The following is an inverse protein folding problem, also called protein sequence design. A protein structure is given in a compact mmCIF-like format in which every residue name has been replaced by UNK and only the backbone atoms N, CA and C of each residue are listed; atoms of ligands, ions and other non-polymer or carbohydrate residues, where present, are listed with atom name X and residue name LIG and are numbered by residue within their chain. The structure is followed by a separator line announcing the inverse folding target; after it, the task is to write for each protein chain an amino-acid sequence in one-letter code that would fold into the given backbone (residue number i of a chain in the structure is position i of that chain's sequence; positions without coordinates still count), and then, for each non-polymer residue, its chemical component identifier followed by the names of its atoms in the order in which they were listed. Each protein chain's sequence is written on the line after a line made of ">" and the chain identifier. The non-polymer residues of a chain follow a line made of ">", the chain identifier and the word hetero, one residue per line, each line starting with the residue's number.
data_IF_157772734125
#
_entry.id   IF_157772734125
#
_cell.length_a   1.000
_cell.length_b   1.000
_cell.length_c   1.000
_cell.angle_alpha   90.00
_cell.angle_beta   90.00
_cell.angle_gamma   90.00
#
_symmetry.space_group_name_H-M   'P 1'
#
loop_
_entity.id
_entity.type
_entity.pdbx_description
1 polymer ?
#
# COMPACT_ATOMS: atom_id res chain seq x y z
N UNK A 1 -35.28 20.63 -41.80
CA UNK A 1 -34.64 20.11 -40.57
C UNK A 1 -35.32 19.37 -39.59
N UNK A 2 -36.96 18.93 -39.85
CA UNK A 2 -37.77 18.26 -39.46
C UNK A 2 -37.48 16.56 -39.60
N UNK A 3 -37.15 16.43 -41.09
CA UNK A 3 -36.63 14.80 -41.17
C UNK A 3 -35.65 14.11 -40.85
N UNK A 4 -34.54 14.91 -40.64
CA UNK A 4 -33.35 14.44 -40.06
C UNK A 4 -33.47 14.26 -38.28
N UNK A 5 -34.28 15.07 -37.76
CA UNK A 5 -34.56 14.42 -36.38
C UNK A 5 -35.54 13.09 -36.30
N UNK A 6 -36.09 12.75 -37.03
CA UNK A 6 -36.76 11.77 -37.36
C UNK A 6 -35.75 10.22 -38.13
N UNK A 7 -34.96 10.39 -38.24
CA UNK A 7 -33.80 9.46 -38.97
C UNK A 7 -32.37 9.28 -37.74
N UNK A 8 -32.52 9.88 -36.82
CA UNK A 8 -31.71 10.13 -35.62
C UNK A 8 -32.61 9.60 -34.69
N UNK A 9 -33.92 9.81 -34.21
CA UNK A 9 -34.57 8.80 -33.46
C UNK A 9 -34.55 7.41 -34.05
N UNK A 10 -34.54 6.70 -35.36
CA UNK A 10 -34.54 5.60 -35.70
C UNK A 10 -33.43 4.87 -35.79
N UNK A 11 -31.73 5.44 -35.75
CA UNK A 11 -30.77 4.63 -35.06
C UNK A 11 -30.55 4.21 -33.71
N UNK A 12 -31.26 4.90 -32.57
CA UNK A 12 -31.03 4.99 -31.52
C UNK A 12 -31.61 3.88 -30.87
N UNK A 13 -32.71 3.20 -31.57
CA UNK A 13 -33.61 1.87 -31.38
C UNK A 13 -32.85 0.82 -31.54
N UNK A 14 -32.12 0.42 -32.28
CA UNK A 14 -31.08 -0.81 -32.98
C UNK A 14 -29.85 -1.09 -31.69
N UNK A 15 -29.80 -0.36 -31.04
CA UNK A 15 -28.91 -0.69 -30.05
C UNK A 15 -28.66 -0.90 -28.68
N UNK A 16 -30.18 -1.91 -28.74
CA UNK A 16 -30.25 -3.13 -27.03
C UNK A 16 -29.71 -4.47 -27.14
N UNK A 17 -28.58 -4.02 -26.90
CA UNK A 17 -27.69 -5.20 -27.01
C UNK A 17 -27.80 -5.82 -25.20
N UNK A 18 -28.31 -6.33 -24.93
CA UNK A 18 -28.54 -7.14 -23.34
C UNK A 18 -27.60 -8.17 -23.39
N UNK A 19 -26.41 -8.01 -22.71
CA UNK A 19 -26.07 -8.90 -22.00
C UNK A 19 -26.50 -10.07 -21.33
N UNK A 20 -26.62 -11.50 -21.85
CA UNK A 20 -27.11 -12.32 -20.63
C UNK A 20 -26.20 -13.35 -20.32
N UNK A 21 -26.22 -12.46 -19.26
CA UNK A 21 -24.51 -13.56 -18.26
C UNK A 21 -25.47 -15.10 -17.75
N UNK A 22 -25.34 -15.94 -18.40
CA UNK A 22 -25.68 -16.97 -17.45
C UNK A 22 -24.59 -17.57 -16.98
N UNK A 23 -24.00 -17.23 -15.50
CA UNK A 23 -23.36 -17.96 -14.93
C UNK A 23 -24.02 -18.64 -13.41
N UNK A 24 -25.07 -19.13 -13.33
CA UNK A 24 -25.45 -20.14 -11.98
C UNK A 24 -24.20 -21.15 -11.37
N UNK A 25 -22.82 -20.46 -10.95
CA UNK A 25 -22.12 -20.98 -10.39
C UNK A 25 -21.25 -20.68 -9.67
N UNK A 26 -22.00 -20.18 -8.69
CA UNK A 26 -21.32 -19.83 -7.18
C UNK A 26 -20.42 -20.77 -6.87
N UNK A 27 -19.02 -20.27 -7.04
CA UNK A 27 -17.77 -21.44 -6.39
C UNK A 27 -17.67 -20.50 -5.10
N UNK A 28 -17.78 -21.42 -3.95
CA UNK A 28 -17.32 -21.03 -2.69
C UNK A 28 -16.09 -21.21 -2.59
N UNK A 29 -15.30 -19.95 -1.92
CA UNK A 29 -13.62 -20.21 -1.51
C UNK A 29 -13.93 -21.36 -0.32
N UNK A 30 -12.89 -22.12 -0.09
CA UNK A 30 -12.41 -22.84 0.65
C UNK A 30 -12.08 -21.74 1.78
N UNK A 31 -12.66 -21.95 2.97
CA UNK A 31 -12.22 -21.48 4.36
C UNK A 31 -11.28 -22.07 4.45
N UNK A 32 -10.12 -20.90 5.06
CA UNK A 32 -9.08 -21.39 5.57
C UNK A 32 -9.67 -22.44 7.07
N UNK A 33 -8.65 -23.65 7.12
CA UNK A 33 -8.61 -24.38 8.26
C UNK A 33 -7.97 -23.58 9.08
N UNK A 34 -9.00 -22.49 10.14
CA UNK A 34 -7.87 -21.95 11.44
C UNK A 34 -7.73 -23.23 12.33
N UNK A 35 -6.90 -23.83 12.67
CA UNK A 35 -6.30 -24.28 14.09
C UNK A 35 -6.01 -23.73 14.97
N UNK A 36 -7.47 -23.61 15.06
CA UNK A 36 -7.59 -23.18 17.33
C UNK A 36 -8.78 -23.91 17.78
N UNK A 37 -8.01 -24.53 18.44
CA UNK A 37 -8.38 -25.24 19.47
C UNK A 37 -9.26 -24.79 20.88
N UNK A 38 -10.42 -24.47 21.07
CA UNK A 38 -10.90 -23.65 22.00
C UNK A 38 -10.65 -24.46 23.28
N UNK A 39 -10.57 -23.47 24.40
CA UNK A 39 -10.19 -23.93 25.40
C UNK A 39 -11.30 -23.65 26.63
N UNK A 40 -11.31 -24.71 27.07
CA UNK A 40 -12.67 -25.52 27.44
C UNK A 40 -11.93 -24.65 29.06
N UNK A 41 -13.25 -24.00 28.98
CA UNK A 41 -13.40 -23.40 30.94
C UNK A 41 -13.98 -24.25 31.69
N UNK A 42 -14.06 -24.58 32.48
CA UNK A 42 -14.53 -25.55 33.37
C UNK A 42 -16.06 -25.24 34.04
N UNK A 43 -17.10 -25.87 33.90
CA UNK A 43 -18.22 -25.79 34.48
C UNK A 43 -18.23 -26.25 35.89
N UNK A 44 -18.74 -26.38 36.92
CA UNK A 44 -18.54 -26.63 38.60
C UNK A 44 -19.82 -27.47 38.74
N UNK A 45 -19.86 -28.39 38.75
CA UNK A 45 -20.94 -29.52 39.28
C UNK A 45 -20.60 -30.90 39.88
N UNK A 46 -20.64 -31.29 40.60
CA UNK A 46 -21.04 -31.14 42.35
C UNK A 46 -21.04 -32.47 42.80
N UNK A 47 -20.86 -32.29 44.53
CA UNK A 47 -20.06 -33.44 45.00
C UNK A 47 -21.09 -34.35 45.28
N UNK A 48 -21.75 -35.15 44.84
CA UNK A 48 -22.55 -36.77 45.55
C UNK A 48 -22.00 -37.37 46.89
N UNK A 49 -22.26 -37.20 48.26
CA UNK A 49 -21.84 -37.99 49.25
C UNK A 49 -22.71 -39.46 49.18
N UNK A 50 -21.73 -40.54 49.56
CA UNK A 50 -21.80 -41.83 50.11
C UNK A 50 -21.92 -43.02 48.84
N UNK A 51 -20.32 -43.25 48.68
CA UNK A 51 -20.04 -44.40 48.47
C UNK A 51 -18.41 -45.03 49.42
N UNK A 52 -19.00 -44.99 50.97
CA UNK A 52 -17.70 -45.75 51.66
C UNK A 52 -17.66 -46.82 50.86
N UNK A 53 -16.47 -47.67 51.53
CA UNK A 53 -16.30 -48.95 51.58
C UNK A 53 -14.77 -49.39 50.90
N UNK A 54 -13.45 -49.27 50.93
CA UNK A 54 -12.35 -50.11 51.38
C UNK A 54 -11.39 -50.01 51.89
N UNK A 55 -10.97 -50.09 52.86
CA UNK A 55 -9.89 -49.78 53.83
C UNK A 55 -8.79 -51.31 53.11
N UNK A 56 -7.75 -50.85 52.79
CA UNK A 56 -6.42 -51.25 53.51
C UNK A 56 -5.11 -50.41 53.28
N UNK A 57 -4.59 -49.86 54.17
CA UNK A 57 -3.10 -49.78 53.98
C UNK A 57 -1.87 -50.65 53.27
N UNK A 58 -1.38 -50.40 52.41
CA UNK A 58 -0.11 -50.89 51.92
C UNK A 58 0.90 -50.53 52.30
N UNK A 59 1.51 -52.05 52.69
CA UNK A 59 2.82 -51.79 53.62
C UNK A 59 4.16 -51.15 52.60
N UNK A 60 4.87 -50.30 52.99
CA UNK A 60 5.85 -50.03 51.99
C UNK A 60 6.92 -50.17 52.44
N UNK A 61 7.88 -51.00 51.94
CA UNK A 61 9.06 -51.81 52.11
C UNK A 61 10.02 -50.82 51.37
N UNK A 62 11.38 -50.04 52.63
CA UNK A 62 11.88 -49.33 51.42
C UNK A 62 13.32 -50.25 50.55
N UNK A 63 13.63 -49.52 49.50
CA UNK A 63 13.50 -50.53 48.15
C UNK A 63 15.15 -49.81 48.29
N UNK A 64 16.20 -50.91 48.61
CA UNK A 64 17.60 -50.66 48.62
C UNK A 64 18.21 -50.20 47.68
N UNK A 65 17.66 -50.05 46.09
CA UNK A 65 18.45 -49.68 45.02
C UNK A 65 18.88 -48.11 44.81
N UNK A 66 18.21 -47.76 45.79
CA UNK A 66 18.34 -45.97 45.87
C UNK A 66 19.44 -45.46 46.54
N UNK A 67 20.44 -46.16 46.69
CA UNK A 67 22.03 -45.65 46.99
C UNK A 67 22.90 -44.91 45.63
N UNK A 68 22.87 -43.76 45.42
CA UNK A 68 23.00 -43.02 44.64
C UNK A 68 24.64 -42.16 44.79
N UNK A 69 25.39 -43.22 45.57
CA UNK A 69 26.39 -42.66 46.10
C UNK A 69 27.68 -43.53 45.70
N UNK A 70 27.78 -44.00 45.19
CA UNK A 70 29.12 -45.15 44.72
C UNK A 70 29.39 -45.48 43.45
N UNK A 71 29.00 -45.06 42.17
CA UNK A 71 29.37 -45.33 40.87
C UNK A 71 28.89 -44.08 40.15
N UNK A 72 30.11 -43.49 39.47
CA UNK A 72 29.10 -42.41 38.59
C UNK A 72 28.77 -43.05 37.02
N UNK A 73 27.18 -43.12 36.79
CA UNK A 73 26.97 -43.37 35.75
C UNK A 73 27.95 -43.00 34.59
N UNK A 74 28.42 -43.79 33.34
CA UNK A 74 29.38 -43.48 31.98
C UNK A 74 27.82 -42.90 31.43
N UNK A 75 27.41 -41.58 31.04
CA UNK A 75 27.10 -41.05 29.85
C UNK A 75 27.37 -41.29 28.56
N UNK A 76 27.49 -42.96 28.07
CA UNK A 76 27.23 -42.86 26.96
C UNK A 76 25.72 -42.95 26.76
N UNK A 77 25.03 -41.99 26.06
CA UNK A 77 23.66 -41.88 25.61
C UNK A 77 24.01 -42.38 24.36
N UNK A 78 23.04 -43.71 24.36
CA UNK A 78 22.70 -44.36 23.12
C UNK A 78 21.09 -43.34 22.69
N UNK A 79 21.48 -42.30 21.72
CA UNK A 79 20.55 -42.17 20.87
C UNK A 79 20.86 -40.38 21.09
N UNK A 80 21.76 -40.18 21.42
CA UNK A 80 22.10 -38.39 20.92
C UNK A 80 21.87 -38.83 19.44
N UNK A 81 21.51 -37.39 19.28
CA UNK A 81 21.94 -36.86 17.50
C UNK A 81 23.07 -37.07 16.65
N UNK A 82 23.57 -37.51 16.35
CA UNK A 82 24.81 -37.63 15.46
C UNK A 82 25.34 -36.51 14.98
N UNK A 83 26.86 -35.84 15.79
CA UNK A 83 27.82 -34.76 15.64
C UNK A 83 26.86 -34.22 14.03
N UNK A 84 27.00 -33.10 13.89
CA UNK A 84 26.50 -32.05 13.09
C UNK A 84 27.79 -31.89 12.00
N UNK A 85 28.82 -32.35 12.98
CA UNK A 85 30.09 -32.09 12.66
C UNK A 85 30.63 -33.06 11.59
N UNK A 86 30.64 -33.12 10.12
CA UNK A 86 30.52 -33.99 9.40
C UNK A 86 32.27 -33.08 8.57
N UNK A 87 32.99 -34.34 8.43
CA UNK A 87 34.66 -33.83 8.23
C UNK A 87 34.59 -34.16 6.51
N UNK A 88 33.49 -34.85 5.71
CA UNK A 88 33.43 -35.04 4.85
C UNK A 88 33.03 -33.33 4.11
N UNK A 89 33.66 -32.78 3.22
CA UNK A 89 33.73 -32.14 2.45
C UNK A 89 31.69 -32.42 1.70
N UNK A 90 31.03 -31.92 1.88
CA UNK A 90 29.67 -32.00 1.62
C UNK A 90 29.60 -30.83 0.56
N UNK A 91 30.51 -30.78 -0.35
CA UNK A 91 30.22 -29.35 -1.34
C UNK A 91 29.23 -28.94 -1.55
N UNK A 92 28.19 -28.43 -1.04
CA UNK A 92 27.03 -27.36 -1.68
C UNK A 92 28.08 -26.85 -2.76
N UNK A 93 27.82 -27.47 -4.19
CA UNK A 93 28.22 -26.95 -5.49
C UNK A 93 27.48 -25.66 -5.50
N UNK A 94 27.64 -24.50 -4.60
CA UNK A 94 26.56 -23.23 -5.09
C UNK A 94 27.08 -22.89 -6.37
N UNK A 95 25.62 -23.31 -7.50
CA UNK A 95 26.39 -22.82 -8.76
C UNK A 95 26.83 -21.35 -8.66
N UNK A 96 28.07 -20.87 -9.39
CA UNK A 96 28.57 -19.94 -9.87
C UNK A 96 27.26 -18.83 -10.06
N UNK A 97 26.48 -19.45 -10.79
CA UNK A 97 25.54 -18.36 -11.80
C UNK A 97 24.45 -18.00 -10.33
N UNK A 98 23.90 -18.62 -9.15
CA UNK A 98 23.23 -18.51 -8.43
C UNK A 98 23.50 -17.26 -7.51
N UNK A 99 24.65 -16.71 -7.80
CA UNK A 99 25.22 -15.66 -7.25
C UNK A 99 24.21 -13.99 -8.28
N UNK A 100 24.21 -14.54 -9.28
CA UNK A 100 23.70 -13.46 -9.94
C UNK A 100 22.16 -13.54 -10.09
N UNK A 101 21.88 -14.80 -9.92
CA UNK A 101 20.35 -14.86 -10.25
C UNK A 101 19.20 -13.32 -9.35
N UNK A 102 20.07 -13.77 -7.98
CA UNK A 102 18.97 -12.53 -7.11
C UNK A 102 19.30 -11.17 -7.38
N UNK A 103 20.42 -11.12 -8.51
CA UNK A 103 20.52 -9.71 -8.95
C UNK A 103 19.96 -9.46 -10.59
N UNK A 104 19.53 -10.47 -11.15
CA UNK A 104 19.08 -10.54 -12.34
C UNK A 104 17.33 -10.31 -12.41
N UNK A 105 16.78 -11.10 -11.41
CA UNK A 105 15.64 -11.20 -10.89
C UNK A 105 15.02 -9.81 -10.41
N UNK A 106 16.00 -9.13 -9.58
CA UNK A 106 15.88 -7.49 -9.11
C UNK A 106 15.25 -7.23 -10.42
N UNK A 107 16.30 -7.02 -11.37
CA UNK A 107 16.73 -5.98 -12.31
C UNK A 107 15.41 -6.26 -13.24
N UNK A 108 15.04 -7.37 -13.46
CA UNK A 108 13.59 -7.51 -14.07
C UNK A 108 12.61 -7.52 -13.31
N UNK A 109 12.62 -7.46 -12.12
CA UNK A 109 11.38 -7.10 -11.30
C UNK A 109 11.68 -5.75 -11.63
N UNK A 110 12.83 -4.79 -11.89
CA UNK A 110 12.64 -3.19 -11.60
C UNK A 110 12.19 -2.77 -12.87
N UNK A 111 12.47 -3.71 -14.26
CA UNK A 111 12.07 -3.41 -15.49
C UNK A 111 10.53 -3.73 -16.02
N UNK A 112 9.98 -4.68 -15.13
CA UNK A 112 8.82 -5.06 -15.53
C UNK A 112 7.82 -4.14 -14.58
N UNK A 113 8.17 -3.81 -13.49
CA UNK A 113 7.60 -2.70 -13.03
C UNK A 113 7.52 -1.28 -13.96
N UNK A 114 8.43 -0.95 -14.26
CA UNK A 114 8.87 0.30 -15.38
C UNK A 114 8.02 0.28 -16.36
N UNK A 115 7.89 -1.07 -16.86
CA UNK A 115 7.41 -1.39 -18.65
C UNK A 115 5.43 -1.26 -18.11
N UNK A 116 5.30 -1.34 -16.86
CA UNK A 116 4.14 -2.06 -16.17
C UNK A 116 3.24 -3.21 -16.31
N UNK A 117 4.08 -4.51 -16.55
CA UNK A 117 3.31 -5.29 -16.88
C UNK A 117 3.41 -6.26 -15.89
N UNK A 118 3.97 -5.87 -14.61
CA UNK A 118 3.87 -6.32 -13.08
C UNK A 118 2.84 -5.59 -11.98
N UNK A 119 2.02 -6.78 -11.36
CA UNK A 119 0.85 -5.48 -10.75
C UNK A 119 1.77 -4.62 -9.72
N UNK A 120 1.94 -3.68 -9.62
CA UNK A 120 2.78 -2.82 -8.95
C UNK A 120 2.45 -1.02 -9.10
N UNK A 121 1.74 -0.26 -8.44
CA UNK A 121 1.75 1.52 -8.27
C UNK A 121 2.39 1.73 -9.30
N UNK A 122 2.84 1.01 -10.25
CA UNK A 122 3.84 2.38 -11.18
C UNK A 122 4.91 3.06 -10.35
N UNK A 123 5.93 3.75 -10.89
CA UNK A 123 7.24 4.16 -11.01
C UNK A 123 6.93 5.82 -10.45
N UNK A 124 6.67 5.51 -8.80
CA UNK A 124 6.65 7.11 -8.09
C UNK A 124 7.97 7.74 -8.49
N UNK A 125 7.54 9.16 -8.53
CA UNK A 125 8.83 9.88 -8.29
C UNK A 125 8.70 11.05 -7.26
N UNK A 126 9.48 10.63 -6.41
CA UNK A 126 10.26 10.85 -5.33
C UNK A 126 11.44 12.02 -5.35
N UNK A 127 10.72 13.16 -5.95
CA UNK A 127 11.56 14.41 -6.40
C UNK A 127 10.40 15.30 -5.95
N UNK A 128 11.09 16.85 -5.40
CA UNK A 128 10.78 18.28 -5.63
C UNK A 128 10.66 18.37 -7.10
N UNK A 129 9.31 19.17 -7.29
CA UNK A 129 9.57 19.96 -8.78
C UNK A 129 9.43 20.95 -8.73
N UNK A 130 10.05 21.91 -9.53
CA UNK A 130 10.03 23.42 -9.69
C UNK A 130 9.19 23.53 -10.62
N UNK A 131 8.10 23.84 -10.92
CA UNK A 131 7.67 24.32 -12.33
C UNK A 131 7.84 25.84 -12.80
N UNK A 132 9.06 26.41 -12.16
CA UNK A 132 9.36 27.88 -12.41
C UNK A 132 9.55 28.79 -11.89
N UNK A 133 9.82 30.33 -12.16
CA UNK A 133 10.61 31.12 -11.82
C UNK A 133 9.88 32.17 -12.34
N UNK A 134 8.50 33.20 -11.77
CA UNK A 134 8.21 34.42 -12.40
C UNK A 134 8.11 35.62 -11.84
N UNK A 135 7.96 36.44 -12.76
CA UNK A 135 7.62 38.29 -12.45
C UNK A 135 6.58 38.38 -12.64
N UNK A 136 5.86 39.05 -11.70
CA UNK A 136 4.48 40.03 -11.84
C UNK A 136 4.40 41.21 -11.32
N UNK A 137 3.22 41.90 -11.66
CA UNK A 137 2.67 42.92 -10.75
C UNK A 137 1.44 42.39 -10.76
N UNK A 138 0.91 41.49 -10.89
CA UNK A 138 -0.33 41.05 -10.44
C UNK A 138 -0.46 40.83 -8.68
N UNK A 139 -1.92 41.22 -8.73
CA UNK A 139 -2.52 40.97 -6.94
C UNK A 139 -2.34 39.54 -6.58
N UNK A 140 -3.27 39.05 -7.74
CA UNK A 140 -3.47 37.44 -7.01
C UNK A 140 -3.44 37.14 -7.91
N UNK A 141 -3.34 35.56 -7.69
CA UNK A 141 -2.90 34.41 -9.03
C UNK A 141 -4.10 33.61 -8.43
N UNK A 142 -4.82 33.06 -9.54
CA UNK A 142 -6.13 31.81 -9.94
C UNK A 142 -5.20 30.77 -10.46
N UNK A 143 -5.13 29.55 -9.28
CA UNK A 143 -4.56 28.77 -9.61
C UNK A 143 -6.03 27.43 -9.52
N UNK A 144 -5.85 27.13 -11.00
CA UNK A 144 -6.30 25.64 -11.42
C UNK A 144 -6.18 24.06 -11.03
N UNK A 145 -6.16 23.49 -10.19
CA UNK A 145 -6.29 22.02 -10.54
C UNK A 145 -6.62 21.29 -11.13
N UNK A 146 -6.55 19.96 -11.50
CA UNK A 146 -7.53 19.04 -12.19
C UNK A 146 -6.71 17.54 -11.87
N UNK A 147 -7.91 17.06 -11.79
CA UNK A 147 -6.65 15.25 -12.59
C UNK A 147 -6.78 15.39 -14.06
N UNK A 148 -5.47 14.87 -14.79
CA UNK A 148 -5.26 14.79 -15.90
C UNK A 148 -5.57 13.13 -16.25
N UNK A 149 -5.42 12.32 -15.36
CA UNK A 149 -5.01 10.84 -15.25
C UNK A 149 -6.13 9.99 -15.12
N UNK A 150 -6.14 9.24 -13.83
CA UNK A 150 -7.48 8.50 -13.77
C UNK A 150 -8.21 8.85 -12.36
N UNK A 151 -9.54 9.50 -12.45
CA UNK A 151 -9.85 10.34 -10.68
C UNK A 151 -10.17 8.79 -10.19
N UNK A 152 -8.88 8.89 -8.72
CA UNK A 152 -8.60 8.01 -7.96
C UNK A 152 -8.15 8.33 -6.59
N UNK A 153 -8.76 9.77 -6.51
CA UNK A 153 -9.15 10.69 -5.15
C UNK A 153 -7.33 11.01 -4.46
N UNK A 154 -7.38 11.65 -5.62
CA UNK A 154 -5.76 12.37 -5.32
C UNK A 154 -5.93 13.41 -4.66
N UNK A 155 -5.51 13.84 -3.74
CA UNK A 155 -5.25 15.05 -2.64
C UNK A 155 -4.17 15.77 -2.84
N UNK A 156 -4.40 17.08 -2.55
CA UNK A 156 -3.56 18.05 -3.02
C UNK A 156 -3.43 19.03 -1.89
N UNK A 157 -2.48 19.41 -1.44
CA UNK A 157 -2.16 20.95 -0.60
C UNK A 157 -1.79 21.94 -0.97
N UNK A 158 -1.99 23.17 -0.89
CA UNK A 158 -1.82 23.99 -1.16
C UNK A 158 -1.23 24.89 0.36
N UNK A 159 -0.41 25.91 -0.44
CA UNK A 159 0.46 26.39 0.72
C UNK A 159 1.37 27.98 0.48
N UNK A 160 1.41 28.68 0.99
CA UNK A 160 2.23 30.14 0.02
C UNK A 160 2.47 30.67 1.10
N UNK A 161 4.10 31.16 0.69
CA UNK A 161 5.12 31.45 1.62
C UNK A 161 4.99 30.39 3.21
N UNK A 162 4.96 29.56 3.27
CA UNK A 162 4.90 28.02 4.65
C UNK A 162 3.49 28.66 5.21
N UNK A 163 2.70 29.52 4.64
CA UNK A 163 1.42 29.43 5.13
C UNK A 163 0.40 28.43 4.30
N UNK A 164 -0.69 27.41 4.91
CA UNK A 164 -1.51 26.62 4.56
C UNK A 164 -2.59 27.67 4.00
N UNK A 165 -3.36 27.61 2.53
CA UNK A 165 -4.19 28.67 1.78
C UNK A 165 -5.45 27.18 1.53
N UNK A 166 -5.09 26.22 1.50
CA UNK A 166 -6.11 25.31 1.09
C UNK A 166 -4.89 23.53 2.19
N UNK A 167 -5.88 23.31 3.13
CA UNK A 167 -5.23 22.02 3.58
C UNK A 167 -5.30 20.65 2.70
N UNK A 168 -6.57 20.35 1.99
CA UNK A 168 -6.87 19.41 1.31
C UNK A 168 -7.73 19.81 0.52
N UNK A 169 -7.15 19.67 -1.46
CA UNK A 169 -8.11 19.64 -2.21
C UNK A 169 -8.18 18.27 -2.68
N UNK A 170 -9.52 17.80 -3.02
CA UNK A 170 -9.92 16.84 -3.73
C UNK A 170 -9.75 16.58 -5.73
N UNK A 171 -8.80 16.33 -6.02
CA UNK A 171 -8.43 16.49 -7.53
C UNK A 171 -10.00 15.37 -8.46
N UNK A 172 -10.29 16.27 -9.25
CA UNK A 172 -11.61 15.63 -9.85
C UNK A 172 -10.91 15.93 -11.52
N UNK A 173 -12.06 15.36 -12.49
CA UNK A 173 -12.15 15.99 -13.65
C UNK A 173 -12.58 17.35 -13.95
N UNK A 174 -12.92 18.31 -12.94
CA UNK A 174 -13.40 19.65 -13.20
C UNK A 174 -12.11 20.12 -12.50
N UNK A 175 -11.62 21.16 -12.84
CA UNK A 175 -10.99 22.61 -12.17
C UNK A 175 -11.65 23.05 -11.12
N UNK A 176 -10.77 22.77 -9.80
CA UNK A 176 -10.81 23.72 -8.70
C UNK A 176 -9.98 24.71 -9.01
N UNK A 177 -10.46 25.57 -8.40
CA UNK A 177 -9.86 26.98 -8.42
C UNK A 177 -9.48 27.52 -7.09
N UNK A 178 -8.21 28.07 -6.73
CA UNK A 178 -8.06 28.88 -5.63
C UNK A 178 -7.43 30.12 -5.98
N UNK A 179 -8.21 30.89 -5.17
CA UNK A 179 -6.65 32.17 -5.42
C UNK A 179 -6.72 32.43 -4.21
N UNK A 180 -4.90 32.92 -4.57
CA UNK A 180 -3.67 32.77 -3.79
C UNK A 180 -3.46 34.66 -4.13
N UNK A 181 -3.52 35.11 -2.49
CA UNK A 181 -3.20 36.89 -2.94
C UNK A 181 -1.64 36.86 -2.42
N UNK A 182 -0.69 37.76 -3.88
CA UNK A 182 1.05 37.88 -3.45
C UNK A 182 1.00 39.03 -2.36
N UNK A 183 2.10 39.11 -1.78
CA UNK A 183 2.96 39.60 -1.02
C UNK A 183 3.77 40.65 -2.26
N UNK A 184 4.22 42.00 -1.69
CA UNK A 184 4.91 42.37 -2.35
C UNK A 184 6.55 42.03 -2.47
N UNK A 185 7.20 41.23 -3.07
CA UNK A 185 8.23 40.82 -3.36
C UNK A 185 8.35 39.33 -3.62
N UNK A 186 9.10 38.53 -2.70
CA UNK A 186 9.08 37.25 -3.21
C UNK A 186 8.00 36.40 -2.45
N UNK A 187 7.44 35.49 -3.21
CA UNK A 187 6.04 34.41 -3.02
C UNK A 187 6.88 32.66 -3.61
N UNK A 188 6.48 31.74 -2.71
CA UNK A 188 6.45 30.93 -2.89
C UNK A 188 5.80 29.98 -2.47
N UNK A 189 4.92 29.67 -3.47
CA UNK A 189 3.85 28.35 -4.00
C UNK A 189 4.30 27.17 -3.78
N UNK A 190 4.22 26.45 -3.06
CA UNK A 190 4.15 25.31 -2.66
C UNK A 190 2.51 24.23 -3.23
N UNK A 191 2.38 23.59 -3.39
CA UNK A 191 1.71 22.35 -3.99
C UNK A 191 2.13 20.81 -3.48
N UNK A 192 1.51 20.39 -2.40
CA UNK A 192 1.89 19.22 -1.88
C UNK A 192 1.24 18.02 -2.24
N UNK A 193 1.60 16.85 -2.85
CA UNK A 193 0.49 15.50 -2.46
C UNK A 193 0.29 14.91 -1.29
N UNK A 194 -0.70 15.24 -1.09
CA UNK A 194 -0.83 14.37 0.48
C UNK A 194 -1.13 13.17 0.35
N UNK A 195 -1.68 12.23 -1.07
CA UNK A 195 -1.42 10.77 -1.22
C UNK A 195 -0.45 10.88 -2.31
N UNK A 196 -1.29 9.47 -2.85
CA UNK A 196 -0.69 8.69 -3.88
C UNK A 196 -1.53 7.84 -4.92
N UNK A 197 -2.71 8.54 -4.72
CA UNK A 197 -4.04 8.13 -5.43
C UNK A 197 -4.42 6.19 -4.75
N UNK A 198 -5.27 5.93 -5.89
CA UNK A 198 -5.78 4.70 -5.53
C UNK A 198 -4.82 3.45 -6.91
N UNK A 199 -5.09 4.09 -8.21
CA UNK A 199 -4.25 3.23 -9.21
C UNK A 199 -2.63 3.97 -9.69
N UNK A 200 -2.25 4.68 -8.65
CA UNK A 200 -1.03 5.22 -9.21
C UNK A 200 -0.51 5.72 -8.32
N UNK A 201 0.57 6.82 -8.73
CA UNK A 201 1.32 7.79 -7.95
C UNK A 201 -0.26 9.09 -8.05
N UNK A 202 0.53 10.17 -7.18
CA UNK A 202 -0.46 11.36 -7.70
C UNK A 202 -0.66 12.13 -8.90
N UNK A 203 -1.53 12.53 -9.65
CA UNK A 203 -1.57 13.09 -11.16
C UNK A 203 -2.00 14.46 -10.77
N UNK A 204 -1.63 15.49 -11.04
CA UNK A 204 -2.23 16.50 -11.50
C UNK A 204 -1.79 17.61 -12.43
N UNK A 205 -3.12 18.32 -12.95
CA UNK A 205 -2.40 19.67 -13.78
C UNK A 205 -2.78 21.02 -13.01
N UNK A 206 -1.86 21.81 -13.29
CA UNK A 206 -1.61 22.95 -12.35
C UNK A 206 -1.61 24.36 -13.57
N UNK A 207 -2.34 24.85 -13.39
CA UNK A 207 -2.41 26.05 -14.28
C UNK A 207 -2.64 27.64 -13.57
N UNK A 208 -1.60 28.47 -13.58
CA UNK A 208 -1.90 29.55 -12.71
C UNK A 208 -2.57 30.71 -13.76
N UNK A 209 -3.28 31.52 -13.28
CA UNK A 209 -3.33 32.80 -13.92
C UNK A 209 -3.37 34.16 -12.94
N UNK A 210 -3.38 35.44 -14.00
CA UNK A 210 -2.68 36.42 -13.47
C UNK A 210 -4.55 36.88 -12.85
N UNK A 211 -4.36 38.14 -12.36
CA UNK A 211 -5.57 38.95 -11.61
C UNK A 211 -6.31 39.65 -13.29
N UNK A 212 -5.46 39.49 -14.45
CA UNK A 212 -6.36 39.79 -15.51
C UNK A 212 -6.83 38.36 -16.70
N UNK A 213 -6.31 37.11 -16.13
CA UNK A 213 -7.03 36.11 -16.81
C UNK A 213 -6.09 35.78 -17.72
N UNK A 214 -4.70 36.33 -18.44
CA UNK A 214 -3.66 35.57 -18.49
C UNK A 214 -3.12 34.22 -17.69
N UNK A 215 -2.65 33.28 -18.92
CA UNK A 215 -1.63 32.09 -18.23
C UNK A 215 -0.63 32.35 -18.19
N UNK A 216 0.05 32.29 -16.76
CA UNK A 216 1.26 32.41 -16.10
C UNK A 216 1.87 31.23 -16.65
N UNK A 217 1.82 29.78 -15.78
CA UNK A 217 2.31 28.96 -16.16
C UNK A 217 0.91 27.28 -16.62
N UNK A 218 1.32 26.65 -17.39
CA UNK A 218 0.57 25.24 -17.44
C UNK A 218 1.52 23.98 -17.19
N UNK A 219 1.38 23.35 -16.08
CA UNK A 219 1.94 21.92 -15.96
C UNK A 219 1.67 21.37 -15.10
N UNK A 220 1.95 20.22 -15.50
CA UNK A 220 1.59 18.55 -14.66
C UNK A 220 2.61 17.91 -14.19
N UNK A 221 2.27 17.18 -13.46
CA UNK A 221 2.91 16.20 -12.77
C UNK A 221 2.19 14.77 -13.08
N UNK A 222 2.80 13.61 -13.24
CA UNK A 222 2.57 12.47 -12.89
C UNK A 222 3.17 11.35 -12.14
N UNK A 223 2.33 10.40 -11.29
CA UNK A 223 2.74 9.93 -10.25
C UNK A 223 3.40 10.07 -9.69
N UNK A 224 3.57 11.49 -9.01
CA UNK A 224 4.04 12.00 -7.36
C UNK A 224 3.61 11.40 -6.44
N UNK A 225 4.69 10.87 -5.91
CA UNK A 225 4.75 10.44 -4.62
C UNK A 225 4.24 11.13 -3.10
N UNK A 226 3.46 10.67 -2.10
CA UNK A 226 3.01 11.52 -1.27
C UNK A 226 3.80 11.91 -0.58
N UNK A 227 3.82 13.44 0.07
CA UNK A 227 4.46 14.30 0.60
C UNK A 227 5.98 14.88 -0.23
N UNK A 228 6.01 14.48 -1.42
CA UNK A 228 6.65 15.70 -2.00
C UNK A 228 5.91 16.72 -3.02
N UNK A 229 6.59 17.73 -3.33
CA UNK A 229 5.99 19.17 -3.35
C UNK A 229 6.26 19.83 -4.60
N UNK A 230 5.23 20.42 -5.87
CA UNK A 230 5.40 21.21 -6.71
C UNK A 230 5.49 22.86 -6.33
N UNK A 231 6.74 23.54 -6.86
CA UNK A 231 7.15 24.75 -5.92
C UNK A 231 6.81 25.40 -7.32
N UNK A 232 6.12 26.85 -7.26
CA UNK A 232 6.44 27.66 -8.39
C UNK A 232 7.13 29.07 -7.22
N UNK A 233 8.01 30.10 -7.65
CA UNK A 233 8.53 31.47 -6.95
C UNK A 233 7.97 32.52 -7.79
N UNK A 234 7.53 33.30 -7.35
CA UNK A 234 6.80 34.35 -7.94
C UNK A 234 7.62 35.93 -7.58
N UNK A 235 8.16 36.99 -7.72
CA UNK A 235 8.20 38.09 -7.73
C UNK A 235 7.41 39.14 -7.76
N UNK A 236 6.64 39.77 -7.33
CA UNK A 236 5.75 41.01 -7.02
C UNK A 236 6.46 41.78 -7.01
N UNK A 237 6.83 42.74 -8.46
CA UNK A 237 7.53 43.84 -8.53
C UNK A 237 6.00 45.02 -8.25
#
# INVERSE_FOLDING_TARGET
>A
MKHILFFILFFTALSVSAQIESSTKFKTIPGGKFTAKPKKTPVPETKDPLADFNDMPAIKTPNVFENTTITPKSKFQIGEEKSKFTMSTETDFANPGDRYVAKMEKDLDKSLKDAGLREGRGVLVKKNISLGDFKTKSEYFIVKFRDFGAIDGDLVKVSSNDYVIRDRILLDSNFQQVKINLAQGFNKLDFEALNIGTLGGNTAEIQVYDDKGNLVTNDYWDNLAAGFKASIVVTKE
#
